data_IF_479378048485
#
_entry.id   IF_479378048485
#
_cell.length_a   1.000
_cell.length_b   1.000
_cell.length_c   1.000
_cell.angle_alpha   90.00
_cell.angle_beta   90.00
_cell.angle_gamma   90.00
#
_symmetry.space_group_name_H-M   'P 1'
#
loop_
_entity.id
_entity.type
_entity.pdbx_description
1 polymer ?
#
# COMPACT_ATOMS: atom_id res chain seq x y z
N UNK A 1 -43.13 5.28 -18.46
CA UNK A 1 -42.23 5.33 -17.53
C UNK A 1 -42.24 3.83 -16.74
N UNK A 2 -41.95 2.83 -16.92
CA UNK A 2 -40.51 2.09 -17.95
C UNK A 2 -39.56 3.02 -17.40
N UNK A 3 -39.06 1.99 -16.07
CA UNK A 3 -37.86 0.95 -16.02
C UNK A 3 -36.99 1.68 -16.46
N UNK A 4 -35.97 2.60 -15.47
CA UNK A 4 -34.72 2.52 -15.14
C UNK A 4 -34.52 1.33 -14.00
N UNK A 5 -34.35 0.19 -14.07
CA UNK A 5 -33.64 -0.61 -13.64
C UNK A 5 -31.89 -0.62 -14.20
N UNK A 6 -31.37 -0.13 -13.45
CA UNK A 6 -30.25 0.23 -13.36
C UNK A 6 -29.03 -1.44 -13.34
N UNK A 7 -29.20 -1.92 -14.48
CA UNK A 7 -28.50 -3.40 -14.64
C UNK A 7 -27.54 -3.79 -13.32
N UNK A 8 -28.32 -5.14 -13.06
CA UNK A 8 -27.82 -5.30 -11.60
C UNK A 8 -26.13 -6.06 -12.14
N UNK A 9 -25.42 -5.91 -13.10
CA UNK A 9 -24.53 -5.89 -13.37
C UNK A 9 -23.46 -4.65 -13.40
N UNK A 10 -23.91 -3.36 -13.69
CA UNK A 10 -23.74 -2.14 -13.80
C UNK A 10 -23.50 -1.42 -11.87
N UNK A 11 -24.40 -2.20 -11.55
CA UNK A 11 -24.57 -1.90 -9.84
C UNK A 11 -23.57 -2.81 -9.07
N UNK A 12 -24.20 -3.50 -9.26
CA UNK A 12 -22.45 -4.64 -8.17
C UNK A 12 -21.11 -4.55 -8.89
N UNK A 13 -20.62 -3.95 -10.05
CA UNK A 13 -19.47 -4.13 -10.64
C UNK A 13 -18.98 -2.11 -10.23
N UNK A 14 -20.07 -1.28 -10.44
CA UNK A 14 -19.79 0.39 -10.22
C UNK A 14 -19.75 0.52 -9.41
N UNK A 15 -20.73 -0.06 -7.89
CA UNK A 15 -20.81 -0.05 -6.88
C UNK A 15 -19.96 -0.70 -5.83
N UNK A 16 -20.54 -2.10 -5.96
CA UNK A 16 -20.28 -3.20 -4.95
C UNK A 16 -18.62 -3.07 -4.92
N UNK A 17 -18.14 -3.90 -6.06
CA UNK A 17 -16.79 -3.99 -5.80
C UNK A 17 -15.89 -2.79 -5.62
N UNK A 18 -16.47 -1.70 -6.36
CA UNK A 18 -15.82 0.13 -6.15
C UNK A 18 -15.50 0.30 -4.77
N UNK A 19 -16.79 -0.65 -3.83
CA UNK A 19 -16.75 -0.19 -1.91
C UNK A 19 -15.24 -1.31 -1.61
N UNK A 20 -15.67 -2.30 -2.43
CA UNK A 20 -14.29 -3.55 -1.47
C UNK A 20 -13.05 -3.04 -1.83
N UNK A 21 -12.66 -2.11 -3.22
CA UNK A 21 -11.57 -1.71 -3.40
C UNK A 21 -11.58 -1.14 -2.30
N UNK A 22 -12.01 -0.38 -2.61
CA UNK A 22 -11.37 1.09 -1.54
C UNK A 22 -11.42 0.84 0.13
N UNK A 23 -12.09 -0.22 0.54
CA UNK A 23 -12.22 -1.24 1.80
C UNK A 23 -10.29 -1.47 1.25
N UNK A 24 -10.09 -2.13 0.59
CA UNK A 24 -8.83 -3.04 0.37
C UNK A 24 -7.30 -1.58 0.66
N UNK A 25 -8.18 -1.32 -0.43
CA UNK A 25 -7.20 0.48 -0.05
C UNK A 25 -6.36 0.68 1.36
N UNK A 26 -7.88 1.12 2.06
CA UNK A 26 -7.80 1.18 3.56
C UNK A 26 -6.91 0.57 3.79
N UNK A 27 -7.37 -0.98 4.35
CA UNK A 27 -6.45 -1.97 4.61
C UNK A 27 -4.87 -1.51 4.17
N UNK A 28 -4.68 -1.59 3.19
CA UNK A 28 -2.87 -1.12 2.55
C UNK A 28 -2.28 -0.35 3.05
N UNK A 29 -3.19 0.99 3.26
CA UNK A 29 -2.59 2.48 3.68
C UNK A 29 -2.56 2.06 5.09
N UNK A 30 -3.22 1.56 5.61
CA UNK A 30 -3.10 1.76 7.07
C UNK A 30 -2.31 0.75 7.57
N UNK A 31 -1.71 -0.46 7.06
CA UNK A 31 -0.83 -1.46 7.02
C UNK A 31 0.48 -0.67 6.59
N UNK A 32 1.28 -0.21 5.56
CA UNK A 32 2.09 0.60 5.42
C UNK A 32 2.47 1.33 6.06
N UNK A 33 1.60 2.48 6.54
CA UNK A 33 1.76 3.45 7.32
C UNK A 33 2.09 3.03 8.97
N UNK A 34 1.38 1.78 9.26
CA UNK A 34 1.93 1.20 10.48
C UNK A 34 3.99 0.51 10.37
N UNK A 35 3.55 -0.16 9.13
CA UNK A 35 5.18 -0.39 8.70
C UNK A 35 6.27 0.44 8.69
N UNK A 36 5.69 1.86 7.98
CA UNK A 36 6.63 2.58 7.84
C UNK A 36 6.89 3.64 9.04
N UNK A 37 5.98 3.27 10.00
CA UNK A 37 6.19 3.83 11.42
C UNK A 37 7.17 3.23 11.95
N UNK A 38 6.98 2.27 12.43
CA UNK A 38 7.82 0.79 12.82
C UNK A 38 9.80 0.97 12.41
N UNK A 39 9.20 0.92 10.59
CA UNK A 39 11.12 1.31 10.59
C UNK A 39 11.63 2.55 10.62
N UNK A 40 10.66 3.69 10.29
CA UNK A 40 11.19 4.75 10.67
C UNK A 40 11.56 5.37 12.23
N UNK A 41 10.78 5.34 13.11
CA UNK A 41 11.01 5.52 14.40
C UNK A 41 11.63 4.09 15.38
N UNK A 42 12.43 3.00 14.46
CA UNK A 42 12.91 1.85 15.50
C UNK A 42 11.62 1.29 16.66
N UNK A 43 10.20 1.86 16.58
CA UNK A 43 9.13 2.06 17.41
C UNK A 43 8.99 0.35 17.82
N UNK A 44 9.42 -0.68 18.38
CA UNK A 44 9.00 -2.15 18.73
C UNK A 44 7.50 -2.11 18.94
N UNK A 45 6.67 -1.54 18.54
CA UNK A 45 5.21 -1.39 18.91
C UNK A 45 5.05 -2.64 18.35
N UNK A 46 4.71 -3.69 19.06
CA UNK A 46 4.05 -4.61 18.90
C UNK A 46 2.65 -4.99 18.15
N UNK A 47 2.03 -3.97 18.95
CA UNK A 47 0.31 -3.47 17.96
C UNK A 47 0.57 -2.94 16.62
N UNK A 48 1.71 -2.24 16.16
CA UNK A 48 1.76 -1.52 14.71
C UNK A 48 2.40 -2.56 14.05
N UNK A 49 3.32 -3.73 14.53
CA UNK A 49 3.92 -4.81 13.82
C UNK A 49 2.68 -5.62 12.86
N UNK A 50 1.81 -6.06 14.22
CA UNK A 50 0.49 -7.01 14.58
C UNK A 50 -0.55 -5.88 12.88
N UNK A 51 -0.53 -4.58 13.05
CA UNK A 51 -1.79 -4.10 12.36
C UNK A 51 -1.16 -3.90 11.32
N UNK A 52 0.31 -3.99 10.82
CA UNK A 52 0.99 -3.67 9.75
C UNK A 52 0.12 -4.87 9.11
N UNK A 53 1.01 -6.38 9.08
CA UNK A 53 0.70 -7.51 8.45
C UNK A 53 -0.42 -7.95 8.54
N UNK A 54 -1.45 -7.78 9.93
CA UNK A 54 -2.89 -8.13 9.78
C UNK A 54 -4.09 -7.36 8.61
N UNK A 55 -3.10 -5.88 8.48
CA UNK A 55 -4.01 -4.93 7.12
C UNK A 55 -3.66 -5.24 6.02
N UNK A 56 -2.08 -5.82 5.99
CA UNK A 56 -1.70 -6.25 4.28
C UNK A 56 -2.02 -7.26 3.89
N UNK A 57 -2.04 -8.05 4.75
CA UNK A 57 -2.98 -9.35 4.43
C UNK A 57 -3.99 -9.19 3.52
N UNK A 58 -4.97 -8.98 4.83
CA UNK A 58 -6.03 -8.62 4.52
C UNK A 58 -6.20 -7.81 3.17
N UNK A 59 -5.65 -6.75 2.90
CA UNK A 59 -6.12 -5.98 2.06
C UNK A 59 -5.63 -6.49 0.58
N UNK A 60 -4.66 -7.56 0.57
CA UNK A 60 -4.08 -7.93 -0.75
C UNK A 60 -5.13 -9.11 -1.07
N UNK A 61 -5.70 -9.57 0.18
CA UNK A 61 -6.49 -10.62 -0.06
C UNK A 61 -7.79 -10.33 -0.73
N UNK A 62 -8.36 -8.96 -0.60
CA UNK A 62 -9.57 -8.86 -1.16
C UNK A 62 -9.05 -8.11 -2.47
N UNK A 63 -7.82 -7.31 -2.81
CA UNK A 63 -7.45 -6.87 -4.41
C UNK A 63 -7.47 -8.38 -5.14
N UNK A 64 -7.35 -9.22 -4.35
CA UNK A 64 -6.85 -11.20 -5.22
C UNK A 64 -8.12 -11.14 -5.60
N UNK A 65 -9.20 -11.02 -4.83
CA UNK A 65 -10.95 -11.68 -5.00
C UNK A 65 -11.47 -10.66 -5.86
N UNK A 66 -11.60 -9.73 -5.75
CA UNK A 66 -11.81 -8.55 -6.81
C UNK A 66 -11.24 -8.66 -7.97
N UNK A 67 -10.56 -9.30 -8.29
CA UNK A 67 -9.81 -9.50 -9.82
C UNK A 67 -10.60 -10.88 -10.02
N UNK A 68 -10.16 -11.82 -9.20
CA UNK A 68 -10.68 -13.09 -9.40
C UNK A 68 -12.09 -12.78 -9.68
N UNK A 69 -13.29 -12.03 -8.78
CA UNK A 69 -14.38 -11.64 -9.27
C UNK A 69 -14.67 -11.51 -10.36
N UNK A 70 -13.98 -9.98 -10.71
CA UNK A 70 -14.69 -9.77 -12.29
C UNK A 70 -13.79 -10.77 -13.50
N UNK A 71 -12.74 -11.41 -12.97
CA UNK A 71 -12.14 -12.18 -14.06
C UNK A 71 -13.42 -13.68 -14.08
N UNK A 72 -13.82 -14.13 -13.28
CA UNK A 72 -15.10 -14.73 -13.71
C UNK A 72 -16.15 -14.61 -14.13
N UNK A 73 -16.60 -13.37 -14.08
CA UNK A 73 -17.65 -12.88 -15.11
C UNK A 73 -17.52 -12.80 -16.26
N UNK A 74 -16.11 -13.31 -16.79
CA UNK A 74 -16.06 -13.34 -18.19
C UNK A 74 -15.86 -14.55 -18.74
N UNK A 75 -16.12 -15.69 -17.56
CA UNK A 75 -16.01 -16.96 -18.66
C UNK A 75 -17.65 -17.07 -18.82
N UNK A 76 -17.70 -17.84 -19.86
CA UNK A 76 -18.80 -18.53 -20.16
C UNK A 76 -18.72 -19.92 -20.45
N UNK A 77 -19.90 -20.78 -20.50
CA UNK A 77 -20.38 -22.21 -20.76
C UNK A 77 -19.42 -22.86 -19.86
N UNK A 78 -18.69 -24.09 -19.88
CA UNK A 78 -18.54 -24.96 -19.38
C UNK A 78 -17.11 -24.78 -18.52
N UNK A 79 -16.53 -24.18 -18.87
CA UNK A 79 -15.27 -23.22 -18.04
C UNK A 79 -16.11 -22.48 -17.11
N UNK A 80 -17.12 -21.53 -16.85
CA UNK A 80 -17.69 -20.85 -16.26
C UNK A 80 -18.67 -21.89 -14.77
N UNK A 81 -18.97 -23.06 -15.13
CA UNK A 81 -19.37 -23.84 -14.67
C UNK A 81 -18.26 -24.75 -13.56
N UNK A 82 -17.12 -25.51 -14.45
CA UNK A 82 -16.11 -25.75 -13.62
C UNK A 82 -15.32 -24.83 -12.68
N UNK A 83 -15.39 -23.96 -12.95
CA UNK A 83 -14.78 -22.65 -12.00
C UNK A 83 -15.77 -22.59 -10.66
N UNK A 84 -16.90 -22.37 -10.74
CA UNK A 84 -17.78 -21.89 -9.96
C UNK A 84 -17.41 -22.50 -8.32
N UNK A 85 -17.16 -23.28 -8.45
CA UNK A 85 -16.69 -24.83 -7.25
C UNK A 85 -15.71 -24.04 -6.41
N UNK A 86 -14.26 -23.49 -7.53
CA UNK A 86 -13.24 -23.79 -6.79
C UNK A 86 -13.04 -22.07 -6.42
N UNK A 87 -13.91 -21.06 -7.18
CA UNK A 87 -13.88 -19.71 -6.71
C UNK A 87 -14.97 -19.67 -5.45
N UNK A 88 -15.85 -20.18 -5.34
CA UNK A 88 -16.70 -20.08 -3.98
C UNK A 88 -15.66 -20.80 -3.23
N UNK A 89 -15.04 -21.64 -2.66
CA UNK A 89 -14.04 -22.53 -2.12
C UNK A 89 -13.02 -21.48 -1.36
N UNK A 90 -12.36 -20.65 -2.90
CA UNK A 90 -11.28 -19.33 -2.85
C UNK A 90 -11.49 -18.56 -1.67
N UNK A 91 -13.13 -17.76 -2.18
CA UNK A 91 -13.54 -16.67 -1.69
C UNK A 91 -13.90 -16.96 -0.26
N UNK A 92 -14.32 -18.23 0.38
CA UNK A 92 -14.52 -18.12 1.72
C UNK A 92 -13.29 -18.57 2.21
N UNK A 93 -12.06 -19.12 1.11
CA UNK A 93 -10.88 -19.04 1.72
C UNK A 93 -10.16 -18.04 2.36
N UNK A 94 -8.58 -18.30 3.28
CA UNK A 94 -8.17 -16.90 3.23
C UNK A 94 -6.59 -17.64 2.73
N UNK A 95 -6.47 -17.95 1.50
CA UNK A 95 -5.20 -18.69 0.90
C UNK A 95 -4.68 -17.96 -0.34
N UNK A 96 -3.69 -16.77 0.17
CA UNK A 96 -3.68 -16.01 -1.01
C UNK A 96 -2.61 -16.87 -2.04
N UNK A 97 -2.23 -18.17 -1.88
CA UNK A 97 -1.66 -18.69 -3.37
C UNK A 97 -2.85 -19.27 -3.88
N UNK A 98 -4.04 -19.83 -2.95
CA UNK A 98 -4.78 -20.60 -3.62
C UNK A 98 -5.29 -19.08 -4.53
N UNK A 99 -5.91 -18.20 -4.21
CA UNK A 99 -6.04 -17.07 -4.88
C UNK A 99 -5.40 -16.46 -5.98
N UNK A 100 -3.79 -16.45 -5.99
CA UNK A 100 -3.18 -15.93 -6.96
C UNK A 100 -2.83 -16.91 -8.08
N UNK A 101 -2.88 -18.52 -8.20
CA UNK A 101 -3.12 -19.55 -8.62
C UNK A 101 -4.11 -19.77 -9.45
N UNK A 102 -5.16 -19.65 -9.06
CA UNK A 102 -6.35 -18.99 -9.53
C UNK A 102 -6.69 -18.25 -10.44
N UNK A 103 -6.02 -17.13 -10.56
CA UNK A 103 -5.64 -15.58 -11.28
C UNK A 103 -4.49 -15.98 -12.54
N UNK A 104 -3.60 -16.56 -11.99
CA UNK A 104 -3.50 -17.03 -13.53
C UNK A 104 -3.44 -18.24 -14.09
N UNK A 105 -4.20 -19.28 -13.58
CA UNK A 105 -4.75 -19.96 -14.48
C UNK A 105 -5.80 -19.69 -15.45
N UNK A 106 -6.61 -19.01 -14.89
CA UNK A 106 -7.15 -18.18 -15.67
C UNK A 106 -7.45 -17.18 -16.41
N UNK A 107 -6.92 -16.30 -16.44
CA UNK A 107 -6.07 -15.32 -17.43
C UNK A 107 -5.16 -15.77 -18.15
N UNK A 108 -4.45 -17.21 -18.28
CA UNK A 108 -3.48 -17.39 -18.89
C UNK A 108 -2.25 -16.26 -18.82
N UNK A 109 -2.21 -15.78 -17.71
CA UNK A 109 -0.67 -15.16 -17.33
C UNK A 109 0.57 -16.03 -17.26
N UNK A 110 1.44 -15.13 -18.26
CA UNK A 110 2.53 -15.73 -19.05
C UNK A 110 4.06 -14.97 -17.84
N UNK A 111 3.74 -13.86 -17.25
CA UNK A 111 4.31 -13.22 -16.21
C UNK A 111 3.99 -13.56 -14.77
N UNK A 112 4.51 -14.04 -14.20
CA UNK A 112 4.42 -14.54 -12.46
C UNK A 112 5.49 -13.85 -11.55
N UNK A 113 4.73 -13.66 -10.21
CA UNK A 113 5.71 -13.37 -9.51
C UNK A 113 6.65 -13.79 -9.07
N UNK A 114 7.54 -13.19 -8.32
CA UNK A 114 9.13 -14.13 -8.39
C UNK A 114 8.58 -14.90 -7.14
N UNK A 115 10.23 -15.45 -6.86
CA UNK A 115 10.32 -16.48 -5.67
C UNK A 115 10.11 -15.72 -4.16
N UNK A 116 10.57 -14.63 -4.12
CA UNK A 116 10.45 -13.93 -2.84
C UNK A 116 9.16 -13.38 -2.84
N UNK A 117 8.26 -12.69 -4.06
CA UNK A 117 6.74 -11.57 -3.79
C UNK A 117 5.89 -13.55 -3.54
N UNK A 118 6.14 -14.42 -3.86
CA UNK A 118 5.24 -15.92 -3.90
C UNK A 118 5.44 -16.16 -1.96
N UNK A 119 7.04 -16.10 -1.85
CA UNK A 119 7.64 -16.54 -0.47
C UNK A 119 6.71 -15.75 0.61
N UNK A 120 6.79 -14.27 0.01
CA UNK A 120 5.78 -13.39 1.12
C UNK A 120 4.27 -13.70 1.49
N UNK A 121 3.49 -13.88 -0.01
CA UNK A 121 2.25 -14.01 0.06
C UNK A 121 1.96 -15.37 0.85
N UNK A 122 2.84 -16.88 0.96
CA UNK A 122 2.54 -17.53 1.79
C UNK A 122 2.89 -17.28 2.99
N UNK A 123 3.87 -16.36 3.24
CA UNK A 123 4.50 -15.50 5.05
C UNK A 123 2.94 -14.96 5.98
N UNK A 124 2.44 -14.02 4.74
CA UNK A 124 0.75 -13.39 5.39
C UNK A 124 -0.17 -14.18 5.54
N UNK A 125 -0.26 -15.79 4.77
CA UNK A 125 -1.47 -16.56 4.93
C UNK A 125 -0.87 -17.45 6.04
N UNK A 126 -0.10 -17.71 6.16
CA UNK A 126 0.52 -18.39 7.38
C UNK A 126 0.31 -17.74 9.38
N UNK A 127 0.69 -16.16 8.54
CA UNK A 127 0.37 -15.37 9.65
C UNK A 127 -1.37 -15.11 10.24
N UNK A 128 -1.85 -14.76 9.12
CA UNK A 128 -3.44 -14.99 9.12
C UNK A 128 -4.13 -16.09 9.66
N UNK A 129 -3.20 -17.25 9.54
CA UNK A 129 -4.51 -18.71 10.24
C UNK A 129 -3.44 -18.92 11.58
N UNK A 130 -2.38 -18.64 12.21
CA UNK A 130 -1.87 -19.22 12.74
C UNK A 130 -1.40 -17.77 14.02
N UNK A 131 -1.35 -16.96 13.57
CA UNK A 131 -0.62 -15.67 14.46
C UNK A 131 -1.73 -14.84 14.79
N UNK A 132 -2.94 -14.48 14.07
CA UNK A 132 -4.35 -13.83 14.56
C UNK A 132 -4.28 -13.82 15.67
N UNK A 133 -4.15 -14.70 17.02
CA UNK A 133 -5.04 -14.65 17.90
C UNK A 133 -3.84 -15.55 18.87
N UNK A 134 -2.22 -15.50 18.56
CA UNK A 134 -1.27 -15.52 18.94
C UNK A 134 -0.76 -15.29 20.53
N UNK A 135 -1.52 -14.13 20.56
CA UNK A 135 -1.78 -13.07 22.01
C UNK A 135 -2.23 -13.50 23.23
N UNK A 136 -3.32 -14.87 23.36
CA UNK A 136 -3.71 -15.51 24.02
C UNK A 136 -2.95 -16.41 24.49
N UNK A 137 -1.76 -17.01 23.92
CA UNK A 137 -0.43 -17.83 24.03
C UNK A 137 0.53 -16.90 24.78
N UNK A 138 1.50 -17.65 25.51
CA UNK A 138 2.73 -17.13 26.30
C UNK A 138 4.11 -16.63 25.50
N UNK A 139 3.55 -16.40 24.27
CA UNK A 139 4.72 -15.49 23.59
C UNK A 139 4.35 -14.16 23.36
N UNK A 140 5.17 -12.95 23.18
CA UNK A 140 5.28 -11.27 22.70
C UNK A 140 4.84 -11.68 21.17
N UNK A 141 4.11 -10.86 20.67
CA UNK A 141 3.84 -10.89 19.55
C UNK A 141 4.72 -10.42 17.77
N UNK A 142 5.69 -9.77 18.69
CA UNK A 142 6.92 -9.00 18.39
C UNK A 142 8.44 -10.58 17.98
N UNK A 143 8.24 -11.42 19.16
CA UNK A 143 9.13 -12.35 19.36
C UNK A 143 8.83 -13.44 18.26
N UNK A 144 7.15 -13.79 18.17
CA UNK A 144 6.39 -14.40 17.33
C UNK A 144 6.80 -13.98 15.89
N UNK A 145 6.51 -12.86 15.98
CA UNK A 145 6.72 -12.34 14.07
C UNK A 145 8.22 -12.04 13.85
N UNK A 146 9.29 -11.16 14.72
CA UNK A 146 10.20 -11.85 14.31
C UNK A 146 11.22 -12.96 13.83
N UNK A 147 10.82 -13.99 15.09
CA UNK A 147 11.56 -15.28 14.62
C UNK A 147 10.32 -15.71 13.46
N UNK A 148 9.15 -15.70 13.53
CA UNK A 148 8.39 -15.91 11.78
C UNK A 148 9.00 -15.70 10.62
N UNK A 149 9.60 -14.37 10.16
CA UNK A 149 10.18 -14.04 9.34
C UNK A 149 11.71 -14.24 9.38
N UNK A 150 12.38 -14.59 10.31
CA UNK A 150 13.67 -14.94 10.75
C UNK A 150 14.36 -15.86 10.67
N UNK A 151 13.82 -16.78 11.28
CA UNK A 151 13.82 -17.86 11.43
C UNK A 151 14.91 -18.01 12.87
N UNK A 152 15.16 -16.52 13.46
CA UNK A 152 15.53 -16.31 14.60
C UNK A 152 15.02 -15.45 15.54
N UNK A 153 15.28 -16.29 17.12
CA UNK A 153 15.02 -15.34 18.16
C UNK A 153 14.73 -14.10 18.17
N UNK A 154 13.93 -12.84 18.41
CA UNK A 154 14.01 -11.43 18.70
C UNK A 154 15.24 -11.13 19.28
N UNK A 155 16.12 -10.31 18.57
CA UNK A 155 17.16 -9.40 19.09
C UNK A 155 17.09 -8.54 18.97
N UNK A 156 16.98 -7.10 20.37
CA UNK A 156 16.71 -5.66 20.22
C UNK A 156 18.08 -5.27 19.61
N UNK A 157 18.93 -5.69 19.02
CA UNK A 157 19.93 -4.84 18.28
C UNK A 157 19.52 -5.31 16.24
N UNK A 158 19.23 -3.92 15.67
CA UNK A 158 17.78 -3.25 15.07
C UNK A 158 18.20 -3.55 13.56
N UNK A 159 19.44 -3.54 13.20
CA UNK A 159 19.13 -3.51 11.67
C UNK A 159 19.14 -4.64 10.80
N UNK A 160 19.28 -6.29 11.59
CA UNK A 160 18.43 -7.14 10.27
C UNK A 160 16.82 -7.06 10.49
N UNK A 161 15.99 -5.93 11.56
CA UNK A 161 14.82 -6.19 11.70
C UNK A 161 14.16 -5.54 10.76
N UNK A 162 15.01 -4.22 10.49
CA UNK A 162 14.26 -3.05 10.04
C UNK A 162 14.82 -3.41 8.30
N UNK A 163 15.93 -4.21 8.09
CA UNK A 163 15.94 -4.21 6.80
C UNK A 163 15.26 -5.78 6.44
N UNK A 164 14.64 -6.07 7.16
CA UNK A 164 13.27 -6.97 7.03
C UNK A 164 11.81 -6.30 6.64
N UNK A 165 11.59 -5.52 7.26
CA UNK A 165 10.83 -4.35 7.25
C UNK A 165 10.76 -3.87 5.89
N UNK A 166 12.22 -3.61 5.06
CA UNK A 166 12.05 -2.89 3.77
C UNK A 166 12.02 -3.94 2.79
N UNK A 167 12.28 -5.51 2.82
CA UNK A 167 12.05 -6.15 2.28
C UNK A 167 10.66 -6.56 1.71
N UNK A 168 9.73 -6.09 2.94
CA UNK A 168 8.13 -6.15 2.97
C UNK A 168 7.89 -5.30 2.19
N UNK A 169 8.32 -4.36 2.48
CA UNK A 169 7.66 -2.93 1.42
C UNK A 169 8.23 -3.60 -0.14
N UNK A 170 9.25 -3.72 -0.64
CA UNK A 170 9.82 -3.90 -1.80
C UNK A 170 9.02 -5.02 -2.56
N UNK A 171 8.32 -6.07 -1.52
CA UNK A 171 7.36 -7.23 -1.87
C UNK A 171 6.11 -7.06 -2.11
N UNK A 172 5.62 -5.89 -1.51
CA UNK A 172 4.07 -5.72 -1.49
C UNK A 172 4.14 -4.65 -2.54
N UNK A 173 5.11 -3.63 -2.79
CA UNK A 173 5.07 -2.79 -4.50
C UNK A 173 4.93 -3.42 -5.52
N UNK A 174 6.10 -4.51 -5.79
CA UNK A 174 5.91 -5.45 -6.40
C UNK A 174 4.70 -6.38 -7.06
N UNK A 175 4.02 -7.09 -5.42
CA UNK A 175 2.73 -7.94 -5.44
C UNK A 175 1.21 -6.84 -5.70
N UNK A 176 1.73 -5.57 -5.42
CA UNK A 176 0.53 -4.82 -5.76
C UNK A 176 0.53 -4.04 -7.33
N UNK A 177 1.75 -3.55 -7.84
CA UNK A 177 2.13 -3.75 -9.25
C UNK A 177 1.45 -4.93 -10.33
N UNK A 178 1.79 -6.12 -9.77
CA UNK A 178 1.45 -7.47 -10.72
C UNK A 178 -0.07 -7.51 -10.80
N UNK A 179 -0.21 -7.29 -9.47
CA UNK A 179 -1.97 -7.02 -9.23
C UNK A 179 -2.99 -6.08 -10.00
N UNK A 180 -2.56 -4.40 -9.81
CA UNK A 180 -3.31 -3.68 -10.33
C UNK A 180 -2.74 -3.91 -12.43
N UNK A 181 -1.49 -4.83 -13.05
CA UNK A 181 -1.35 -4.50 -14.03
C UNK A 181 -2.40 -5.83 -14.82
N UNK A 182 -2.85 -6.80 -13.88
CA UNK A 182 -3.56 -7.63 -14.10
C UNK A 182 -5.10 -7.31 -14.42
N UNK A 183 -5.67 -6.59 -13.25
CA UNK A 183 -6.76 -5.68 -12.64
C UNK A 183 -6.99 -4.70 -13.98
N UNK A 184 -6.07 -3.86 -14.58
CA UNK A 184 -6.37 -3.15 -16.22
C UNK A 184 -6.64 -3.84 -16.97
N UNK A 185 -5.30 -4.92 -17.31
CA UNK A 185 -6.12 -6.04 -18.37
C UNK A 185 -7.74 -6.78 -18.22
N UNK A 186 -8.23 -6.62 -16.96
CA UNK A 186 -9.61 -7.10 -17.13
C UNK A 186 -10.33 -6.22 -17.66
N UNK A 187 -10.13 -4.89 -16.73
CA UNK A 187 -11.06 -3.67 -16.82
C UNK A 187 -11.37 -3.00 -17.96
N UNK A 188 -10.17 -3.37 -18.75
CA UNK A 188 -10.27 -2.62 -20.31
C UNK A 188 -11.16 -4.04 -20.96
N UNK A 189 -11.02 -5.06 -20.82
CA UNK A 189 -12.20 -6.17 -21.82
C UNK A 189 -13.65 -6.12 -21.14
N UNK A 190 -13.95 -5.81 -19.91
CA UNK A 190 -14.92 -5.70 -19.18
C UNK A 190 -15.51 -4.58 -19.34
N UNK A 191 -14.78 -3.07 -19.66
CA UNK A 191 -15.17 -1.97 -20.05
C UNK A 191 -15.95 -1.25 -18.36
N UNK A 192 -15.02 -1.58 -17.40
CA UNK A 192 -15.52 -1.12 -15.86
C UNK A 192 -13.85 -0.39 -15.68
N UNK A 193 -14.19 0.09 -14.99
CA UNK A 193 -13.21 0.99 -14.30
C UNK A 193 -13.28 1.25 -12.99
N UNK A 194 -13.12 0.08 -12.12
CA UNK A 194 -12.80 0.50 -10.98
C UNK A 194 -11.75 1.47 -10.29
N UNK A 195 -12.06 2.14 -9.48
CA UNK A 195 -11.01 3.32 -8.95
C UNK A 195 -11.35 5.16 -9.66
N UNK A 196 -11.93 4.88 -10.97
CA UNK A 196 -11.98 5.99 -11.43
C UNK A 196 -12.94 6.77 -11.17
N UNK A 197 -13.75 6.50 -10.36
CA UNK A 197 -15.16 6.66 -9.31
C UNK A 197 -14.81 7.50 -8.05
N UNK A 198 -14.25 6.65 -7.41
CA UNK A 198 -13.95 6.97 -6.11
C UNK A 198 -12.83 8.38 -5.65
N UNK A 199 -13.51 9.36 -4.88
CA UNK A 199 -12.70 10.47 -4.36
C UNK A 199 -12.05 10.10 -2.98
N UNK A 200 -11.27 8.65 -3.53
CA UNK A 200 -10.88 8.28 -1.86
C UNK A 200 -9.26 8.42 -2.02
N UNK A 201 -8.88 9.01 -1.45
CA UNK A 201 -7.42 9.55 -1.14
C UNK A 201 -6.38 8.07 -1.14
N UNK A 202 -6.71 7.55 -0.08
CA UNK A 202 -5.78 6.26 0.24
C UNK A 202 -5.79 4.92 -1.37
N UNK A 203 -7.06 4.79 -1.67
CA UNK A 203 -7.24 4.20 -2.74
C UNK A 203 -6.47 4.86 -4.09
N UNK A 204 -6.97 6.11 -4.43
CA UNK A 204 -5.69 7.08 -5.20
C UNK A 204 -4.46 6.75 -5.25
N UNK A 205 -3.83 6.57 -3.94
CA UNK A 205 -2.16 6.50 -3.60
C UNK A 205 -2.27 4.75 -3.81
N UNK A 206 -2.62 4.02 -3.39
CA UNK A 206 -2.12 2.39 -3.33
C UNK A 206 -2.29 2.52 -4.84
N UNK A 207 -3.26 2.74 -5.90
CA UNK A 207 -3.05 2.14 -6.94
C UNK A 207 -2.35 3.09 -7.89
N UNK A 208 -2.36 4.02 -7.83
CA UNK A 208 -1.19 5.49 -8.86
C UNK A 208 0.08 5.56 -8.38
N UNK A 209 0.48 5.24 -7.41
CA UNK A 209 1.23 5.32 -6.86
C UNK A 209 2.20 3.66 -6.20
N UNK A 210 1.75 2.87 -6.71
CA UNK A 210 1.86 1.43 -6.40
C UNK A 210 3.92 0.88 -6.50
N UNK A 211 3.90 1.75 -7.57
CA UNK A 211 5.61 1.42 -7.97
C UNK A 211 6.46 2.21 -6.71
N UNK A 212 6.14 2.95 -6.22
CA UNK A 212 6.75 3.75 -5.45
C UNK A 212 6.12 3.98 -3.64
N UNK A 213 5.64 3.10 -3.48
CA UNK A 213 4.48 3.68 -2.09
C UNK A 213 5.76 3.32 -0.60
N UNK A 214 6.96 2.57 -1.06
CA UNK A 214 8.05 3.36 0.57
C UNK A 214 8.71 4.42 0.43
N UNK A 215 8.76 5.13 -0.59
CA UNK A 215 8.86 6.36 -1.14
C UNK A 215 7.87 7.70 -0.43
N UNK A 216 6.83 7.08 -0.80
CA UNK A 216 5.45 7.77 -0.63
C UNK A 216 5.32 7.52 0.61
N UNK A 217 5.50 6.45 1.66
CA UNK A 217 5.45 6.31 3.19
C UNK A 217 6.44 7.30 3.86
N UNK A 218 7.20 7.00 3.18
CA UNK A 218 8.73 7.57 3.84
C UNK A 218 8.52 9.02 4.15
N UNK A 219 8.08 9.97 2.58
CA UNK A 219 7.84 11.28 2.53
C UNK A 219 6.63 11.59 3.38
N UNK A 220 5.39 10.94 3.77
CA UNK A 220 4.22 10.95 4.28
C UNK A 220 4.61 11.24 5.80
N UNK A 221 5.60 10.75 6.29
CA UNK A 221 6.21 10.37 7.86
C UNK A 221 7.16 12.21 7.66
N UNK A 222 8.26 11.93 6.82
CA UNK A 222 8.85 13.79 7.02
C UNK A 222 8.07 14.67 7.19
N UNK A 223 6.46 14.52 6.17
CA UNK A 223 5.82 15.86 6.18
C UNK A 223 5.16 16.15 7.75
N UNK A 224 4.68 14.97 7.81
CA UNK A 224 4.27 15.09 9.22
C UNK A 224 5.10 15.75 10.28
N UNK A 225 6.39 14.90 10.24
CA UNK A 225 7.35 15.86 11.22
C UNK A 225 8.01 17.23 10.77
N UNK A 226 7.54 17.42 9.82
CA UNK A 226 7.88 19.22 9.26
C UNK A 226 6.82 20.02 9.95
N UNK A 227 5.56 19.84 9.82
CA UNK A 227 4.43 19.90 10.12
C UNK A 227 4.63 20.05 11.84
N UNK A 228 4.59 19.00 12.42
CA UNK A 228 4.93 19.52 14.22
C UNK A 228 5.88 19.91 13.82
N UNK A 229 7.25 20.20 13.56
CA UNK A 229 8.43 21.20 13.86
C UNK A 229 7.52 22.81 14.11
N UNK A 230 7.39 22.84 15.48
CA UNK A 230 7.11 24.34 15.75
C UNK A 230 8.22 25.74 14.45
N UNK A 231 9.36 25.42 14.42
CA UNK A 231 9.99 26.41 13.85
C UNK A 231 10.86 26.21 12.36
N UNK A 232 9.53 25.21 11.78
CA UNK A 232 9.56 25.11 10.38
C UNK A 232 8.64 25.97 9.26
N UNK A 233 9.66 26.90 8.97
CA UNK A 233 8.23 27.83 8.02
C UNK A 233 7.78 27.27 6.75
N UNK A 234 7.28 25.78 6.98
CA UNK A 234 6.54 25.21 6.18
C UNK A 234 5.40 25.17 6.39
N UNK A 235 4.77 26.26 7.27
CA UNK A 235 3.36 26.22 8.25
C UNK A 235 2.28 27.19 7.34
N UNK A 236 1.42 27.44 6.45
CA UNK A 236 0.42 28.03 6.14
C UNK A 236 -1.22 28.09 6.98
N UNK A 237 -0.82 26.85 7.41
CA UNK A 237 -1.86 27.17 8.58
C UNK A 237 -1.75 26.76 10.08
N UNK A 238 -2.42 27.04 10.67
CA UNK A 238 -2.93 26.29 12.33
C UNK A 238 -1.90 26.59 13.79
N UNK A 239 -3.08 26.84 14.84
CA UNK A 239 -2.77 27.57 16.13
C UNK A 239 -1.88 26.15 16.78
N UNK A 240 -1.53 26.61 18.27
CA UNK A 240 -1.29 25.52 19.10
C UNK A 240 -1.55 24.23 19.29
N UNK A 241 -3.07 23.95 18.66
CA UNK A 241 -3.65 22.51 19.22
C UNK A 241 -3.40 21.74 17.90
N UNK A 242 -3.61 22.58 16.80
CA UNK A 242 -3.66 21.66 15.61
C UNK A 242 -2.14 20.97 15.18
N UNK A 243 -0.91 21.35 15.94
CA UNK A 243 0.27 20.86 16.05
C UNK A 243 0.95 19.31 15.91
N UNK A 244 -0.08 18.54 16.84
CA UNK A 244 0.28 17.22 17.36
C UNK A 244 0.18 16.20 15.92
N UNK A 245 0.88 15.59 15.81
CA UNK A 245 1.12 14.18 15.15
C UNK A 245 -0.13 13.50 14.91
N UNK A 246 -1.17 13.40 15.59
CA UNK A 246 -2.26 12.53 16.07
C UNK A 246 -3.44 13.38 15.05
N UNK A 247 -3.18 14.90 14.61
CA UNK A 247 -3.99 15.83 14.68
C UNK A 247 -3.89 16.43 13.13
N UNK A 248 -2.73 16.10 13.02
CA UNK A 248 -2.35 16.36 11.30
C UNK A 248 -3.48 15.52 10.67
N UNK A 249 -3.47 14.02 10.60
CA UNK A 249 -4.30 13.24 10.12
C UNK A 249 -5.64 13.54 9.76
N UNK A 250 -6.25 13.97 11.50
CA UNK A 250 -7.98 14.75 11.03
C UNK A 250 -8.10 16.20 10.00
N UNK A 251 -6.82 16.73 10.40
CA UNK A 251 -6.60 18.02 9.06
C UNK A 251 -6.57 17.89 7.62
N UNK A 252 -5.87 16.92 7.51
CA UNK A 252 -5.93 16.12 6.12
C UNK A 252 -6.82 15.33 5.51
N UNK A 253 -7.92 15.22 6.65
CA UNK A 253 -8.36 13.92 6.49
C UNK A 253 -7.94 12.72 5.68
N UNK A 254 -7.00 12.17 6.10
CA UNK A 254 -6.31 10.78 5.65
C UNK A 254 -5.44 11.24 4.36
N UNK A 255 -5.44 12.61 3.72
CA UNK A 255 -4.86 12.54 2.68
C UNK A 255 -3.21 13.54 2.60
N UNK A 256 -2.51 12.15 2.32
CA UNK A 256 -1.43 11.91 2.73
C UNK A 256 -0.87 12.40 1.08
N UNK A 257 -1.27 12.73 0.09
CA UNK A 257 -1.08 13.21 -0.74
C UNK A 257 -0.70 14.37 -0.45
N UNK A 258 -1.98 15.65 0.11
CA UNK A 258 -2.11 17.01 -0.11
C UNK A 258 -0.65 17.95 1.07
N UNK A 259 -0.26 16.82 2.05
CA UNK A 259 0.62 16.90 3.49
C UNK A 259 1.79 16.46 2.50
N UNK A 260 2.02 16.06 1.66
CA UNK A 260 3.70 15.78 0.65
C UNK A 260 3.59 16.28 -0.21
N UNK A 261 2.71 17.47 -0.86
CA UNK A 261 2.51 18.45 -2.03
C UNK A 261 3.08 19.57 -1.18
N UNK A 262 2.59 19.99 0.24
CA UNK A 262 3.15 21.04 0.61
C UNK A 262 5.00 20.63 1.07
N UNK A 263 5.54 19.53 0.44
CA UNK A 263 7.11 19.37 1.04
C UNK A 263 7.49 19.81 -0.38
N UNK A 264 7.05 19.67 -1.36
CA UNK A 264 7.41 19.71 -3.15
C UNK A 264 7.66 21.02 -2.84
N UNK A 265 6.32 21.79 -2.79
CA UNK A 265 6.22 23.31 -2.48
C UNK A 265 7.38 23.89 -2.04
N UNK A 266 7.66 23.42 -0.93
CA UNK A 266 8.50 24.12 0.29
C UNK A 266 10.04 23.93 -0.41
N UNK A 267 10.34 22.33 -0.91
CA UNK A 267 11.54 22.22 -1.36
C UNK A 267 12.18 22.83 -3.13
N UNK A 268 11.51 23.12 -3.74
CA UNK A 268 11.17 23.81 -4.60
C UNK A 268 11.68 25.09 -4.16
N UNK A 269 11.02 26.14 -3.94
CA UNK A 269 10.99 27.27 -3.44
C UNK A 269 11.85 27.47 -2.42
N UNK A 270 12.05 26.98 -2.00
CA UNK A 270 13.53 27.07 -0.75
C UNK A 270 14.68 26.55 -0.86
N UNK A 271 14.68 25.90 -2.11
CA UNK A 271 16.43 25.09 -1.99
C UNK A 271 16.35 25.40 -4.08
N UNK A 272 15.15 24.91 -4.36
CA UNK A 272 15.53 25.28 -6.43
C UNK A 272 14.89 26.28 -6.93
N UNK A 273 14.99 27.58 -5.68
CA UNK A 273 14.66 29.06 -6.16
C UNK A 273 13.59 29.00 -7.46
N UNK A 274 12.95 27.95 -7.15
CA UNK A 274 11.17 27.69 -8.35
C UNK A 274 10.35 26.91 -7.62
N UNK A 275 9.03 27.09 -8.85
CA UNK A 275 7.76 27.03 -8.41
C UNK A 275 7.57 25.25 -8.75
N UNK A 276 7.39 24.28 -8.05
CA UNK A 276 7.48 22.69 -8.44
C UNK A 276 6.40 22.94 -9.86
N UNK A 277 5.50 23.46 -10.01
CA UNK A 277 4.63 23.62 -10.84
C UNK A 277 5.12 23.20 -12.43
N UNK A 278 6.44 24.19 -12.42
CA UNK A 278 7.84 24.33 -13.34
C UNK A 278 8.08 23.01 -13.96
N UNK A 279 8.18 21.64 -13.12
CA UNK A 279 8.77 20.31 -13.22
C UNK A 279 7.37 19.24 -13.49
N UNK A 280 8.05 18.25 -14.25
CA UNK A 280 6.93 17.22 -14.12
C UNK A 280 7.11 16.95 -12.35
N UNK A 281 5.68 16.21 -12.30
CA UNK A 281 5.31 15.78 -10.90
C UNK A 281 6.15 14.93 -10.51
N UNK A 282 6.61 15.07 -9.48
CA UNK A 282 8.22 14.45 -8.53
C UNK A 282 7.80 13.18 -8.09
N UNK A 283 6.58 12.87 -7.63
CA UNK A 283 5.90 11.43 -7.24
C UNK A 283 5.56 10.41 -8.77
N UNK A 284 6.32 9.45 -9.44
CA UNK A 284 5.90 9.15 -10.53
C UNK A 284 4.46 7.80 -10.18
N UNK A 285 3.85 7.99 -11.26
CA UNK A 285 2.65 7.51 -11.05
C UNK A 285 3.30 6.01 -11.80
N UNK A 286 2.21 5.16 -11.40
CA UNK A 286 2.34 3.24 -12.01
C UNK A 286 2.24 2.96 -13.37
N UNK A 287 2.01 3.40 -14.40
CA UNK A 287 1.85 3.42 -15.62
C UNK A 287 2.44 4.40 -15.73
N UNK A 288 3.67 5.14 -15.97
CA UNK A 288 4.30 6.39 -16.11
C UNK A 288 5.33 5.85 -17.20
N UNK A 289 5.78 6.58 -18.30
CA UNK A 289 6.64 6.66 -19.10
C UNK A 289 8.08 6.27 -18.54
N UNK A 290 8.85 5.45 -19.16
CA UNK A 290 10.07 4.83 -18.50
C UNK A 290 11.21 5.75 -17.94
N UNK A 291 11.42 7.01 -19.54
CA UNK A 291 12.14 8.49 -19.89
C UNK A 291 11.81 8.92 -18.43
N UNK A 292 10.34 9.56 -18.02
CA UNK A 292 9.82 10.27 -17.23
C UNK A 292 10.04 9.72 -15.69
N UNK A 293 9.35 8.36 -15.80
CA UNK A 293 9.72 7.75 -14.16
C UNK A 293 11.30 7.90 -13.50
N UNK A 294 12.38 7.70 -14.46
CA UNK A 294 13.75 7.72 -14.10
C UNK A 294 13.28 9.07 -13.66
N UNK A 295 13.49 10.38 -14.46
CA UNK A 295 14.00 11.50 -14.08
C UNK A 295 13.23 12.15 -12.50
N UNK A 296 11.87 11.34 -12.32
CA UNK A 296 11.25 11.73 -11.00
C UNK A 296 11.37 10.59 -9.81
N UNK A 297 12.00 9.49 -10.17
CA UNK A 297 12.46 8.95 -8.86
C UNK A 297 14.10 9.87 -8.60
N UNK A 298 14.76 10.10 -9.41
CA UNK A 298 16.17 10.73 -8.85
C UNK A 298 15.81 12.32 -8.33
N UNK A 299 14.22 12.66 -8.65
CA UNK A 299 14.79 13.74 -7.96
C UNK A 299 13.82 13.82 -6.83
N UNK A 300 13.15 12.99 -6.71
CA UNK A 300 12.13 12.31 -5.23
C UNK A 300 13.28 11.96 -4.17
N UNK A 301 14.18 10.98 -4.61
CA UNK A 301 15.31 10.87 -3.60
C UNK A 301 16.09 12.08 -3.61
N UNK A 302 16.54 12.83 -4.11
CA UNK A 302 17.10 14.53 -3.82
C UNK A 302 16.05 14.86 -2.73
N UNK A 303 14.81 14.70 -3.12
CA UNK A 303 13.69 15.78 -1.59
C UNK A 303 13.73 14.99 -0.75
N UNK A 304 13.87 13.28 -0.80
CA UNK A 304 13.51 12.83 0.11
C UNK A 304 14.94 13.06 1.20
N UNK A 305 16.00 12.53 0.90
CA UNK A 305 17.33 13.24 1.45
C UNK A 305 17.25 14.32 1.93
N UNK A 306 17.48 15.72 1.37
CA UNK A 306 16.86 17.13 1.84
C UNK A 306 16.63 16.89 3.60
N UNK A 307 15.09 16.23 3.24
CA UNK A 307 13.92 16.05 4.97
C UNK A 307 14.81 15.23 5.67
N UNK A 308 15.01 14.13 5.47
CA UNK A 308 16.34 13.69 6.25
C UNK A 308 17.18 14.16 7.00
N UNK A 309 17.80 15.10 6.14
CA UNK A 309 19.39 15.57 6.67
C UNK A 309 18.80 17.10 7.83
N UNK A 310 17.38 17.09 7.72
CA UNK A 310 16.21 18.12 8.37
C UNK A 310 16.25 17.32 9.98
N UNK A 311 15.58 16.31 9.75
CA UNK A 311 15.34 15.31 11.06
C UNK A 311 16.57 14.36 11.19
N UNK A 312 17.97 14.71 11.56
CA UNK A 312 18.57 14.38 12.01
C UNK A 312 18.88 13.19 13.11
N UNK A 313 17.37 13.45 13.97
CA UNK A 313 17.13 12.63 14.68
C UNK A 313 16.44 11.12 14.55
N UNK A 314 16.41 10.92 13.33
CA UNK A 314 16.16 9.85 12.09
C UNK A 314 17.36 9.50 11.87
N UNK A 315 18.52 9.81 11.08
CA UNK A 315 19.33 9.32 10.41
C UNK A 315 20.60 8.64 11.45
N UNK A 316 20.03 8.49 12.84
CA UNK A 316 20.95 7.82 13.74
C UNK A 316 20.26 6.15 13.56
N UNK A 317 19.55 5.90 12.80
CA UNK A 317 18.68 5.20 12.71
C UNK A 317 18.55 3.66 11.81
N UNK A 318 18.94 4.40 10.68
CA UNK A 318 19.81 4.02 9.59
C UNK A 318 21.18 3.32 8.97
N UNK A 319 21.06 2.11 8.89
CA UNK A 319 22.55 1.95 8.97
C UNK A 319 22.56 2.36 7.11
N UNK A 320 23.54 2.65 6.91
CA UNK A 320 24.38 2.32 5.46
C UNK A 320 24.51 1.07 4.58
#
# INVERSE_FOLDING_TARGET
MEDTIFDDDFFHYSVVLNTEFMTAADFLFDGLESMIYVTYFQSYSESKIFKAYYQIAVGIERIQKIILNLAYNQLEGDKKQEFSSQINKAFYGHNHEQLNNLLIQYMEIKTKLQKQENSFLSQLMEFYSTHRYSKFQKDTELTSLFKFHTGESFQMNTEKFHYRLNEIFDSVEKILLFYFDILDTIQSKVRNYLGETGTDTKLFVIYNHSNVLKSFFKLFILAKLEYSNRASDFCPLYTSVEKSLSNIDVYFGGNGASVIYGLFDCYYRNVESRDWQDFDYPLPFRNEDNKKLKSQLSELAKIIAYYENRNTDINKFWGD
#
